data_IF_801411416471
#
_entry.id   IF_801411416471
#
_cell.length_a   1.000
_cell.length_b   1.000
_cell.length_c   1.000
_cell.angle_alpha   90.00
_cell.angle_beta   90.00
_cell.angle_gamma   90.00
#
_symmetry.space_group_name_H-M   'P 1'
#
loop_
_entity.id
_entity.type
_entity.pdbx_description
1 polymer ?
#
# COMPACT_ATOMS: atom_id res chain seq x y z
N UNK A 1 5.63 -10.63 26.16
CA UNK A 1 5.18 -12.09 25.89
C UNK A 1 3.23 -11.52 25.66
N UNK A 2 2.74 -11.52 27.19
CA UNK A 2 1.33 -11.03 27.47
C UNK A 2 1.18 -9.68 27.32
N UNK A 3 1.80 -8.59 27.11
CA UNK A 3 1.69 -7.23 26.81
C UNK A 3 1.74 -7.40 25.14
N UNK A 4 2.31 -8.29 24.73
CA UNK A 4 2.66 -7.66 23.04
C UNK A 4 1.19 -8.70 22.88
N UNK A 5 0.52 -9.87 23.28
CA UNK A 5 -0.76 -10.34 22.94
C UNK A 5 -1.47 -9.42 23.48
N UNK A 6 -1.77 -8.98 24.39
CA UNK A 6 -3.29 -7.74 24.99
C UNK A 6 -2.96 -6.88 24.07
N UNK A 7 -2.17 -6.16 23.15
CA UNK A 7 -2.13 -4.79 22.62
C UNK A 7 -2.02 -4.90 20.89
N UNK A 8 -2.28 -6.28 20.16
CA UNK A 8 -1.91 -6.45 18.96
C UNK A 8 -3.22 -5.95 18.31
N UNK A 9 -4.34 -5.53 19.19
CA UNK A 9 -5.22 -5.27 18.33
C UNK A 9 -5.39 -3.35 17.83
N UNK A 10 -4.86 -2.76 19.12
CA UNK A 10 -4.57 -1.26 19.63
C UNK A 10 -3.27 -1.14 18.70
N UNK A 11 -1.99 -1.87 19.07
CA UNK A 11 -0.38 -1.60 18.15
C UNK A 11 -0.21 -2.27 18.00
N UNK A 12 -0.51 -3.23 16.55
CA UNK A 12 0.08 -3.88 15.94
C UNK A 12 1.43 -3.67 15.29
N UNK A 13 2.14 -2.02 15.58
CA UNK A 13 3.79 -1.87 15.91
C UNK A 13 4.39 -2.57 16.65
N UNK A 14 3.98 -2.40 17.51
CA UNK A 14 4.71 -3.65 19.46
C UNK A 14 4.49 -4.92 18.60
N UNK A 15 3.83 -5.63 17.84
CA UNK A 15 3.86 -7.26 17.33
C UNK A 15 4.85 -6.98 16.31
N UNK A 16 5.15 -6.31 15.55
CA UNK A 16 6.26 -6.95 14.19
C UNK A 16 7.32 -6.14 15.08
N UNK A 17 7.59 -4.76 15.96
CA UNK A 17 8.38 -4.84 16.39
C UNK A 17 9.31 -6.02 17.21
N UNK A 18 8.16 -6.85 18.22
CA UNK A 18 8.72 -7.80 18.74
C UNK A 18 9.06 -9.24 17.79
N UNK A 19 8.88 -9.39 16.83
CA UNK A 19 8.82 -10.57 15.76
C UNK A 19 10.09 -10.26 15.03
N UNK A 20 10.07 -8.86 14.87
CA UNK A 20 11.60 -8.65 13.85
C UNK A 20 12.98 -8.24 15.08
N UNK A 21 12.35 -8.08 16.30
CA UNK A 21 13.56 -8.50 17.63
C UNK A 21 13.99 -9.71 17.44
N UNK A 22 12.89 -10.74 17.37
CA UNK A 22 13.28 -12.14 17.34
C UNK A 22 14.09 -12.91 16.22
N UNK A 23 13.41 -12.69 15.10
CA UNK A 23 13.90 -13.02 14.01
C UNK A 23 15.26 -12.54 13.67
N UNK A 24 15.99 -11.91 14.58
CA UNK A 24 16.89 -11.61 14.00
C UNK A 24 16.31 -10.44 12.36
N UNK A 25 17.78 -9.62 12.07
CA UNK A 25 17.20 -8.71 10.77
C UNK A 25 16.33 -9.48 9.55
N UNK A 26 15.16 -8.37 8.75
CA UNK A 26 14.57 -8.52 7.80
C UNK A 26 15.44 -8.38 6.78
N UNK A 27 16.55 -9.34 6.70
CA UNK A 27 17.58 -9.47 5.09
C UNK A 27 17.06 -10.56 4.59
N UNK A 28 16.80 -10.35 3.60
CA UNK A 28 16.29 -11.28 2.21
C UNK A 28 17.38 -12.62 2.62
N UNK A 29 17.47 -13.85 2.35
CA UNK A 29 18.55 -14.88 2.57
C UNK A 29 19.74 -14.29 1.40
N UNK A 30 21.03 -14.94 2.04
CA UNK A 30 22.09 -14.55 0.73
C UNK A 30 21.88 -14.56 -0.62
N UNK A 31 20.87 -16.05 -0.71
CA UNK A 31 20.61 -16.76 -1.88
C UNK A 31 19.25 -16.47 -2.16
N UNK A 32 18.54 -16.51 -3.57
CA UNK A 32 17.44 -16.49 -3.12
C UNK A 32 17.13 -18.04 -4.57
N UNK A 33 15.88 -18.72 -4.45
CA UNK A 33 16.26 -19.13 -5.40
C UNK A 33 14.44 -19.95 -5.83
N UNK A 34 14.23 -20.25 -7.28
CA UNK A 34 13.14 -20.31 -7.73
C UNK A 34 13.07 -21.25 -8.92
N UNK A 35 12.86 -22.15 -9.38
CA UNK A 35 12.53 -23.54 -10.16
C UNK A 35 14.28 -23.86 -10.54
N UNK A 36 14.88 -24.48 -9.64
CA UNK A 36 16.29 -24.43 -9.55
C UNK A 36 17.14 -23.10 -10.02
N UNK A 37 16.99 -21.80 -10.18
CA UNK A 37 17.59 -21.26 -10.88
C UNK A 37 17.64 -20.44 -9.38
N UNK A 38 19.21 -20.06 -9.03
CA UNK A 38 19.58 -19.62 -7.72
C UNK A 38 20.57 -18.05 -8.20
N UNK A 39 20.26 -17.16 -7.28
CA UNK A 39 20.27 -15.34 -7.21
C UNK A 39 20.94 -15.12 -6.36
N UNK A 40 21.84 -14.36 -6.14
CA UNK A 40 22.44 -13.71 -5.24
C UNK A 40 22.65 -12.22 -5.14
N UNK A 41 22.68 -11.63 -6.57
CA UNK A 41 22.52 -10.39 -6.54
C UNK A 41 21.31 -9.49 -6.69
N UNK A 42 21.28 -7.77 -6.63
CA UNK A 42 19.80 -7.51 -5.98
C UNK A 42 19.28 -7.68 -7.66
N UNK A 43 20.30 -7.13 -8.89
CA UNK A 43 18.84 -7.60 -9.84
C UNK A 43 18.50 -8.90 -10.06
N UNK A 44 19.50 -9.74 -10.17
CA UNK A 44 19.17 -11.21 -10.00
C UNK A 44 17.71 -11.88 -9.52
N UNK A 45 18.07 -10.79 -8.28
CA UNK A 45 16.91 -11.41 -7.01
C UNK A 45 15.65 -10.71 -7.59
N UNK A 46 15.55 -9.52 -7.69
CA UNK A 46 14.40 -9.16 -8.41
C UNK A 46 13.90 -9.35 -9.83
N UNK A 47 14.67 -10.13 -10.82
CA UNK A 47 13.78 -10.82 -12.05
C UNK A 47 13.44 -12.05 -11.52
N UNK A 48 14.08 -12.82 -10.74
CA UNK A 48 13.20 -13.89 -9.97
C UNK A 48 12.14 -13.66 -9.21
N UNK A 49 12.15 -12.38 -8.52
CA UNK A 49 10.87 -12.07 -7.81
C UNK A 49 9.79 -11.37 -8.72
N UNK A 50 10.05 -10.73 -10.38
CA UNK A 50 9.57 -10.47 -11.43
C UNK A 50 8.89 -11.36 -12.12
N UNK A 51 9.57 -12.89 -11.87
CA UNK A 51 9.20 -13.89 -12.63
C UNK A 51 8.08 -14.49 -12.11
N UNK A 52 8.56 -14.69 -10.53
CA UNK A 52 7.71 -15.66 -9.94
C UNK A 52 5.94 -15.03 -9.75
N UNK A 53 6.12 -13.58 -9.43
CA UNK A 53 5.19 -13.05 -9.46
C UNK A 53 4.17 -12.83 -10.69
N UNK A 54 4.77 -12.63 -11.57
CA UNK A 54 4.23 -12.63 -13.18
C UNK A 54 3.38 -14.25 -13.32
N UNK A 55 4.07 -15.34 -13.13
CA UNK A 55 3.67 -16.13 -12.78
C UNK A 55 1.94 -16.76 -12.21
N UNK A 56 2.03 -15.86 -11.27
CA UNK A 56 0.48 -16.02 -10.27
C UNK A 56 -0.16 -14.96 -10.62
N UNK A 57 -0.16 -14.43 -11.82
CA UNK A 57 -1.34 -13.66 -12.23
C UNK A 57 -1.48 -14.11 -13.65
N UNK A 58 -3.21 -13.74 -13.98
CA UNK A 58 -3.63 -14.41 -15.46
C UNK A 58 -3.03 -13.26 -16.23
N UNK A 59 -2.14 -14.04 -17.80
CA UNK A 59 -2.10 -13.16 -18.66
C UNK A 59 -3.11 -11.80 -18.89
N UNK A 60 -2.03 -11.24 -19.36
CA UNK A 60 -3.08 -9.41 -19.67
C UNK A 60 -4.50 -9.99 -20.78
N UNK A 61 -5.41 -10.05 -20.18
CA UNK A 61 -6.56 -10.01 -21.05
C UNK A 61 -6.84 -9.35 -21.83
N UNK A 62 -6.68 -8.55 -22.94
CA UNK A 62 -7.41 -7.59 -23.91
C UNK A 62 -8.71 -7.70 -23.91
N UNK A 63 -9.49 -8.82 -22.51
CA UNK A 63 -11.02 -8.59 -23.29
C UNK A 63 -11.11 -7.94 -22.19
N UNK A 64 -12.09 -6.29 -22.41
CA UNK A 64 -12.41 -5.83 -21.66
C UNK A 64 -13.59 -6.09 -20.87
N UNK A 65 -13.68 -6.42 -19.34
CA UNK A 65 -14.79 -7.33 -18.90
C UNK A 65 -16.28 -6.66 -19.14
N UNK A 66 -17.12 -6.86 -19.73
CA UNK A 66 -18.30 -6.64 -20.05
C UNK A 66 -19.01 -5.70 -18.75
N UNK A 67 -18.76 -4.91 -18.02
CA UNK A 67 -19.99 -4.13 -16.94
C UNK A 67 -21.14 -3.97 -17.51
N UNK A 68 -21.91 -4.58 -17.25
CA UNK A 68 -23.68 -4.25 -17.65
C UNK A 68 -23.34 -2.62 -17.10
N UNK A 69 -23.90 -1.68 -18.31
CA UNK A 69 -23.60 -0.26 -18.02
C UNK A 69 -25.14 -0.37 -16.97
N UNK A 70 -24.83 0.49 -15.88
CA UNK A 70 -25.91 0.64 -15.08
C UNK A 70 -26.58 1.67 -14.88
N UNK A 71 -27.39 2.16 -16.32
CA UNK A 71 -28.03 3.52 -16.66
C UNK A 71 -28.30 4.18 -15.19
N UNK A 72 -28.45 4.27 -14.11
CA UNK A 72 -28.62 5.41 -13.67
C UNK A 72 -28.02 4.59 -11.95
N UNK A 73 -26.90 4.37 -11.40
CA UNK A 73 -26.69 4.47 -9.77
C UNK A 73 -26.97 5.65 -9.57
N UNK A 74 -28.16 6.11 -8.90
CA UNK A 74 -27.57 7.34 -7.82
C UNK A 74 -27.52 6.81 -6.26
N UNK A 75 -26.24 6.82 -5.53
CA UNK A 75 -25.83 7.68 -4.60
C UNK A 75 -26.58 8.39 -3.80
N UNK A 76 -27.56 9.33 -4.04
CA UNK A 76 -27.92 10.36 -3.84
C UNK A 76 -26.65 11.82 -3.92
N UNK A 77 -27.15 12.56 -2.90
CA UNK A 77 -25.96 13.99 -2.94
C UNK A 77 -25.20 13.42 -1.95
N UNK A 78 -23.81 13.10 -1.97
CA UNK A 78 -22.37 13.28 -0.74
C UNK A 78 -22.34 14.53 -0.46
N UNK A 79 -22.32 14.57 0.45
CA UNK A 79 -22.16 16.45 1.33
C UNK A 79 -20.44 15.99 1.67
N UNK A 80 -19.29 16.65 1.17
CA UNK A 80 -17.85 16.49 1.70
C UNK A 80 -17.88 18.01 2.43
N UNK A 81 -17.73 17.97 3.49
CA UNK A 81 -17.19 18.88 4.09
C UNK A 81 -15.60 20.03 4.37
N UNK A 82 -15.70 20.63 4.13
CA UNK A 82 -14.30 21.31 4.27
C UNK A 82 -13.67 20.98 5.66
N UNK A 83 -13.95 20.76 6.56
CA UNK A 83 -13.56 20.30 8.09
C UNK A 83 -13.22 18.46 7.75
N UNK A 84 -14.13 17.88 6.94
CA UNK A 84 -13.77 16.26 6.83
C UNK A 84 -12.58 16.36 5.97
N UNK A 85 -12.31 16.70 4.63
CA UNK A 85 -11.02 17.10 4.39
C UNK A 85 -9.86 17.36 4.58
N UNK A 86 -9.92 18.99 5.16
CA UNK A 86 -9.12 19.26 6.51
C UNK A 86 -8.50 17.91 7.31
N UNK A 87 -9.59 17.35 7.75
CA UNK A 87 -9.30 16.03 8.74
C UNK A 87 -8.58 15.27 8.01
N UNK A 88 -8.90 14.53 7.00
CA UNK A 88 -8.57 13.74 6.70
C UNK A 88 -6.85 13.84 5.30
N UNK A 89 -6.91 15.02 5.03
CA UNK A 89 -5.11 15.24 4.18
C UNK A 89 -4.27 15.56 5.40
N UNK A 90 -4.40 16.35 7.05
CA UNK A 90 -3.96 16.29 7.93
C UNK A 90 -4.05 14.84 8.28
N UNK A 91 -4.47 13.66 8.13
CA UNK A 91 -4.43 12.60 8.92
C UNK A 91 -3.06 11.92 8.40
N UNK A 92 -2.73 12.05 6.81
CA UNK A 92 -2.35 11.10 5.97
C UNK A 92 -0.97 10.89 6.39
N UNK A 93 -0.69 9.60 6.16
CA UNK A 93 0.73 9.01 6.21
C UNK A 93 1.85 9.90 5.14
N UNK A 94 2.73 11.12 5.90
CA UNK A 94 3.47 11.66 5.03
C UNK A 94 4.81 11.22 4.33
N UNK A 95 5.28 9.76 5.12
CA UNK A 95 6.04 8.55 4.43
C UNK A 95 6.00 7.74 3.77
N UNK A 96 4.42 7.75 2.64
CA UNK A 96 4.37 6.79 1.93
C UNK A 96 4.86 7.03 1.37
N UNK A 97 4.72 6.34 0.14
CA UNK A 97 5.51 6.18 -1.31
C UNK A 97 4.30 6.89 -2.59
N UNK A 98 4.55 7.71 -3.17
CA UNK A 98 4.04 8.33 -4.66
C UNK A 98 3.41 7.69 -5.40
N UNK A 99 2.01 8.01 -5.40
CA UNK A 99 0.94 6.98 -6.24
C UNK A 99 1.58 6.82 -7.78
N UNK A 100 0.82 6.19 -8.87
CA UNK A 100 1.42 6.71 -10.28
C UNK A 100 0.41 7.73 -10.56
N UNK A 101 0.49 9.14 -10.09
CA UNK A 101 0.17 10.34 -9.95
C UNK A 101 1.43 11.12 -10.26
N UNK A 102 2.49 10.71 -9.18
CA UNK A 102 4.03 10.87 -9.19
C UNK A 102 3.65 12.30 -7.87
N UNK A 103 2.83 11.67 -7.05
CA UNK A 103 2.25 13.25 -6.09
C UNK A 103 2.85 12.55 -4.88
N UNK A 104 3.86 13.11 -3.62
CA UNK A 104 3.57 12.69 -2.58
C UNK A 104 2.74 12.87 -1.48
N UNK A 105 1.82 12.39 -0.44
CA UNK A 105 1.35 12.51 0.08
C UNK A 105 1.70 13.58 1.25
N UNK A 106 2.84 14.14 1.32
CA UNK A 106 3.65 15.00 2.03
C UNK A 106 3.01 16.14 1.46
N UNK A 107 2.89 16.57 0.61
CA UNK A 107 2.62 17.76 -0.17
C UNK A 107 0.91 17.64 -0.18
N UNK A 108 0.00 16.76 -0.30
CA UNK A 108 -1.41 17.24 0.10
C UNK A 108 -1.64 17.50 1.79
N UNK A 109 -0.71 16.80 2.59
CA UNK A 109 -0.48 16.95 4.06
C UNK A 109 -0.47 18.53 4.09
N UNK A 110 0.62 18.96 3.61
CA UNK A 110 0.86 20.38 3.88
C UNK A 110 0.08 21.44 3.61
N UNK A 111 -0.41 21.32 2.44
CA UNK A 111 -1.38 22.18 1.58
C UNK A 111 -2.45 21.90 2.28
N UNK A 112 -2.87 21.07 3.45
CA UNK A 112 -4.61 20.64 3.55
C UNK A 112 -5.30 21.68 3.26
N UNK A 113 -4.92 23.31 4.56
CA UNK A 113 -5.43 24.37 4.80
C UNK A 113 -6.23 24.91 3.11
N UNK A 114 -5.18 24.42 2.09
CA UNK A 114 -5.71 25.28 0.93
C UNK A 114 -6.22 24.50 0.03
N UNK A 115 -5.96 22.86 -0.10
CA UNK A 115 -6.83 22.16 -0.61
C UNK A 115 -8.54 21.52 0.02
N UNK A 116 -8.44 22.10 1.09
CA UNK A 116 -9.80 21.88 2.04
C UNK A 116 -10.98 21.88 1.26
N UNK A 117 -10.58 23.16 0.85
CA UNK A 117 -12.13 24.32 -0.24
C UNK A 117 -12.07 23.47 -1.36
N UNK A 118 -11.23 23.58 -2.36
CA UNK A 118 -11.72 22.68 -3.65
C UNK A 118 -11.75 21.43 -3.48
N UNK A 119 -11.44 20.41 -2.85
CA UNK A 119 -12.24 19.35 -2.78
C UNK A 119 -13.15 18.61 -1.83
N UNK A 120 -14.00 19.79 -1.30
CA UNK A 120 -14.93 19.46 -0.52
C UNK A 120 -16.37 19.91 -1.37
#
# INVERSE_FOLDING_TARGET
>A
IDSVQSSIKDNIKSFWNHVNYREGSNNLPSEMHLDGIAASSLPDVADLFAAYFSSVFDPPSNQIPAYPIQDKFSIGAVLISEDAVLRELSSLDATGGMGPDGIPPIVLKRCSSSLCSPLA
#
